data_IF_062942619997
#
_entry.id   IF_062942619997
#
_cell.length_a   1.000
_cell.length_b   1.000
_cell.length_c   1.000
_cell.angle_alpha   90.00
_cell.angle_beta   90.00
_cell.angle_gamma   90.00
#
_symmetry.space_group_name_H-M   'P 1'
#
loop_
_entity.id
_entity.type
_entity.pdbx_description
1 polymer ?
#
# COMPACT_ATOMS: atom_id res chain seq x y z
N UNK A 1 -32.85 -3.73 7.23
CA UNK A 1 -31.96 -3.03 7.66
C UNK A 1 -30.84 -3.64 6.64
N UNK A 2 -30.19 -2.69 6.27
CA UNK A 2 -28.94 -2.90 5.00
C UNK A 2 -29.01 -1.77 4.17
N UNK A 3 -28.79 -0.49 3.76
CA UNK A 3 -28.02 0.15 2.80
C UNK A 3 -27.11 1.52 3.07
N UNK A 4 -26.55 1.15 4.08
CA UNK A 4 -25.51 2.55 4.72
C UNK A 4 -23.86 2.07 4.70
N UNK A 5 -23.51 0.82 4.60
CA UNK A 5 -22.41 0.60 5.14
C UNK A 5 -20.95 1.20 3.73
N UNK A 6 -21.79 0.72 2.86
CA UNK A 6 -20.74 1.14 1.50
C UNK A 6 -19.86 1.92 1.36
N UNK A 7 -20.25 3.65 1.84
CA UNK A 7 -19.30 4.27 1.26
C UNK A 7 -18.25 4.42 2.86
N UNK A 8 -18.87 3.60 3.73
CA UNK A 8 -17.91 3.81 4.87
C UNK A 8 -16.16 2.79 4.74
N UNK A 9 -17.15 1.34 4.03
CA UNK A 9 -15.92 0.46 3.46
C UNK A 9 -14.78 0.78 2.80
N UNK A 10 -15.15 1.36 1.70
CA UNK A 10 -14.68 1.98 0.61
C UNK A 10 -13.70 3.21 0.95
N UNK A 11 -13.99 4.10 2.10
CA UNK A 11 -12.96 4.99 2.64
C UNK A 11 -12.36 4.16 3.48
N UNK A 12 -12.27 3.17 4.50
CA UNK A 12 -11.36 2.92 5.25
C UNK A 12 -10.38 1.70 4.19
N UNK A 13 -11.25 1.34 3.31
CA UNK A 13 -10.08 0.70 2.09
C UNK A 13 -8.86 1.58 1.61
N UNK A 14 -9.83 3.04 1.01
CA UNK A 14 -8.80 3.64 0.95
C UNK A 14 -7.76 4.39 1.83
N UNK A 15 -8.52 4.71 2.85
CA UNK A 15 -6.83 5.03 3.91
C UNK A 15 -6.25 3.89 4.47
N UNK A 16 -6.69 2.58 4.75
CA UNK A 16 -5.84 1.38 4.86
C UNK A 16 -4.95 1.30 4.13
N UNK A 17 -5.55 1.24 2.81
CA UNK A 17 -4.27 1.21 1.70
C UNK A 17 -3.11 2.54 1.50
N UNK A 18 -3.43 3.50 1.33
CA UNK A 18 -2.84 5.12 1.26
C UNK A 18 -2.04 5.10 2.77
N UNK A 19 -2.59 4.51 4.15
CA UNK A 19 -1.92 4.92 4.76
C UNK A 19 -0.51 4.19 5.27
N UNK A 20 -0.73 2.42 4.60
CA UNK A 20 -0.33 1.46 4.57
C UNK A 20 0.90 1.76 3.60
N UNK A 21 0.91 2.73 2.70
CA UNK A 21 1.56 3.03 1.42
C UNK A 21 2.74 3.80 2.24
N UNK A 22 1.96 4.72 2.81
CA UNK A 22 2.79 5.98 3.48
C UNK A 22 3.73 4.81 4.89
N UNK A 23 3.63 4.55 5.37
CA UNK A 23 4.36 4.08 6.51
C UNK A 23 5.38 3.01 5.61
N UNK A 24 4.67 2.24 4.58
CA UNK A 24 6.13 1.61 4.12
C UNK A 24 7.34 2.30 3.39
N UNK A 25 7.00 4.04 2.77
CA UNK A 25 7.36 5.48 2.49
C UNK A 25 8.49 5.53 2.96
N UNK A 26 8.10 5.29 5.05
CA UNK A 26 8.68 6.16 5.80
C UNK A 26 9.70 5.52 6.29
N UNK A 27 9.92 4.53 6.13
CA UNK A 27 10.76 3.57 6.73
C UNK A 27 12.20 3.63 5.65
N UNK A 28 13.32 3.71 6.61
CA UNK A 28 15.04 3.93 6.25
C UNK A 28 15.80 2.75 5.78
N UNK A 29 14.38 1.70 5.06
CA UNK A 29 15.01 0.34 4.07
C UNK A 29 14.67 0.04 2.83
N UNK A 30 15.11 -0.20 1.88
CA UNK A 30 14.64 -0.37 0.65
C UNK A 30 13.46 -1.34 0.62
N UNK A 31 12.06 -1.32 0.14
CA UNK A 31 11.25 -2.77 -0.09
C UNK A 31 10.97 -2.27 -0.96
N UNK A 32 10.77 -3.86 -1.81
CA UNK A 32 10.07 -4.40 -2.89
C UNK A 32 9.10 -5.49 -3.10
N UNK A 33 7.75 -5.12 -3.92
CA UNK A 33 7.04 -6.15 -3.36
C UNK A 33 7.02 -7.02 -5.29
N UNK A 34 7.26 -8.33 -4.81
CA UNK A 34 7.30 -8.89 -6.15
C UNK A 34 5.90 -9.58 -6.57
N UNK A 35 5.71 -10.41 -7.95
CA UNK A 35 5.20 -10.70 -8.01
C UNK A 35 5.60 -12.50 -7.58
N UNK A 36 5.09 -13.88 -7.96
CA UNK A 36 5.47 -15.07 -7.86
C UNK A 36 6.56 -15.29 -9.24
N UNK A 37 6.38 -14.39 -10.55
CA UNK A 37 7.46 -14.77 -11.34
C UNK A 37 9.29 -13.93 -10.88
N UNK A 38 9.03 -13.03 -10.20
CA UNK A 38 10.31 -12.44 -9.99
C UNK A 38 9.83 -11.06 -10.17
N UNK A 39 8.72 -10.59 -10.51
CA UNK A 39 8.56 -9.25 -11.39
C UNK A 39 8.43 -7.85 -10.01
N UNK A 40 8.82 -6.97 -10.19
CA UNK A 40 8.95 -5.48 -9.50
C UNK A 40 7.31 -5.43 -9.50
N UNK A 41 6.49 -5.45 -8.80
CA UNK A 41 4.86 -4.73 -9.18
C UNK A 41 4.94 -3.42 -7.87
N UNK A 42 5.66 -3.13 -7.00
CA UNK A 42 5.75 -2.09 -6.28
C UNK A 42 7.27 -2.25 -5.92
N UNK A 43 7.55 -0.42 -5.23
CA UNK A 43 8.93 -0.36 -4.80
C UNK A 43 8.85 0.51 -3.83
N UNK A 44 9.27 0.97 -2.94
CA UNK A 44 9.37 2.53 -1.83
C UNK A 44 10.24 3.70 -1.83
N UNK A 45 10.16 4.25 -1.51
CA UNK A 45 10.69 5.50 -2.13
C UNK A 45 12.59 5.02 -1.38
N UNK A 46 12.88 4.18 -0.78
CA UNK A 46 14.44 4.06 -0.30
C UNK A 46 15.00 3.31 -0.97
N UNK A 47 14.28 2.28 -2.24
CA UNK A 47 14.68 1.67 -3.11
C UNK A 47 15.10 2.01 -4.22
N UNK A 48 14.45 3.19 -4.65
CA UNK A 48 14.93 4.37 -6.13
C UNK A 48 16.22 5.12 -5.58
N UNK A 49 16.68 5.03 -4.55
CA UNK A 49 18.14 5.78 -4.20
C UNK A 49 19.31 4.95 -4.62
N UNK A 50 18.95 3.70 -4.50
CA UNK A 50 19.98 2.48 -4.84
C UNK A 50 20.16 2.36 -6.31
#
# INVERSE_FOLDING_TARGET
MGQNNRPVEKLEQILGERFGIEILNAMGIAIVVLDPDFNIIWANREYRKI
#
